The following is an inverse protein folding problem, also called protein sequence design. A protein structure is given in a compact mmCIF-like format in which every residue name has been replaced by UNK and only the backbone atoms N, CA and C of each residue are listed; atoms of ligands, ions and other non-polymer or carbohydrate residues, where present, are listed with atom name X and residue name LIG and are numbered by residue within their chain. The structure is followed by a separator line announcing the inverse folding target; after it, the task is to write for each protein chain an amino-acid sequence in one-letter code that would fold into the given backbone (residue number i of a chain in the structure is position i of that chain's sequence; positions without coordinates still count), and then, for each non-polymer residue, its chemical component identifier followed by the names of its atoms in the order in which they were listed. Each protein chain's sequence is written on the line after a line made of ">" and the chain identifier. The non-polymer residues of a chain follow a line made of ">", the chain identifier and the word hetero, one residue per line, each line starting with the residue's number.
data_IF_431608803625
#
_entry.id   IF_431608803625
#
_cell.length_a   1.000
_cell.length_b   1.000
_cell.length_c   1.000
_cell.angle_alpha   90.00
_cell.angle_beta   90.00
_cell.angle_gamma   90.00
#
_symmetry.space_group_name_H-M   'P 1'
#
loop_
_entity.id
_entity.type
_entity.pdbx_description
1 polymer ?
#
# COMPACT_ATOMS: atom_id res chain seq x y z
N UNK A 1 -7.23 28.42 -18.52
CA UNK A 1 -8.54 27.58 -17.94
C UNK A 1 -6.92 26.62 -18.81
N UNK A 2 -6.61 24.90 -17.67
CA UNK A 2 -5.94 24.47 -18.07
C UNK A 2 -6.91 23.36 -18.75
N UNK A 3 -6.67 22.98 -20.43
CA UNK A 3 -7.30 21.95 -20.47
C UNK A 3 -7.05 20.45 -20.15
N UNK A 4 -8.41 20.10 -18.99
CA UNK A 4 -8.15 19.08 -18.71
C UNK A 4 -8.60 18.18 -19.34
N UNK A 5 -7.97 17.15 -20.34
CA UNK A 5 -8.08 15.72 -20.81
C UNK A 5 -7.97 14.28 -20.38
N UNK A 6 -8.79 13.59 -20.32
CA UNK A 6 -8.98 11.96 -20.03
C UNK A 6 -8.72 11.50 -21.29
N UNK A 7 -8.19 10.59 -20.79
CA UNK A 7 -7.11 9.56 -21.46
C UNK A 7 -8.03 8.18 -21.32
N UNK A 8 -8.18 7.41 -22.60
CA UNK A 8 -8.83 5.93 -22.05
C UNK A 8 -8.34 5.06 -20.85
N UNK A 9 -7.07 5.20 -20.98
CA UNK A 9 -6.28 4.36 -19.64
C UNK A 9 -6.16 5.25 -18.50
N UNK A 10 -7.06 6.56 -18.04
CA UNK A 10 -7.36 6.69 -17.37
C UNK A 10 -8.75 6.09 -16.73
N UNK A 11 -9.53 5.59 -17.29
CA UNK A 11 -11.05 4.63 -17.38
C UNK A 11 -10.18 3.20 -17.18
N UNK A 12 -9.69 2.86 -18.15
CA UNK A 12 -9.30 1.23 -17.48
C UNK A 12 -8.06 1.17 -17.30
N UNK A 13 -7.71 0.88 -15.81
CA UNK A 13 -6.56 0.44 -15.36
C UNK A 13 -6.62 -0.96 -14.77
N UNK A 14 -5.43 -1.75 -15.26
CA UNK A 14 -5.19 -3.11 -14.28
C UNK A 14 -4.96 -2.39 -13.01
N UNK A 15 -5.46 -3.55 -12.24
CA UNK A 15 -4.71 -3.56 -10.51
C UNK A 15 -5.95 -4.74 -9.63
N UNK A 16 -5.36 -4.34 -8.37
CA UNK A 16 -5.51 -5.94 -7.65
C UNK A 16 -7.63 -5.23 -7.32
N UNK A 17 -8.49 -6.42 -7.35
CA UNK A 17 -10.05 -5.65 -6.48
C UNK A 17 -9.55 -6.12 -4.69
N UNK A 18 -10.88 -5.69 -4.14
CA UNK A 18 -12.25 -5.46 -4.65
C UNK A 18 -12.76 -4.22 -5.10
N UNK A 19 -11.55 -2.88 -4.97
CA UNK A 19 -11.80 -1.62 -4.86
C UNK A 19 -11.10 -0.81 -5.43
N UNK A 20 -11.52 -0.03 -6.37
CA UNK A 20 -9.99 0.82 -6.77
C UNK A 20 -9.81 1.90 -6.04
N UNK A 21 -10.95 2.97 -5.11
CA UNK A 21 -10.79 3.38 -3.93
C UNK A 21 -10.36 3.15 -2.69
N UNK A 22 -10.66 1.87 -2.46
CA UNK A 22 -10.04 1.49 -0.92
C UNK A 22 -8.96 0.40 -1.02
N UNK A 23 -8.86 -0.20 -2.05
CA UNK A 23 -7.79 -1.23 -2.29
C UNK A 23 -6.79 -0.48 -3.48
N UNK A 24 -6.94 0.03 -4.73
CA UNK A 24 -5.86 0.44 -5.47
C UNK A 24 -5.21 1.74 -4.81
N UNK A 25 -5.80 2.67 -4.48
CA UNK A 25 -5.46 3.89 -3.98
C UNK A 25 -5.13 3.84 -2.98
N UNK A 26 -5.31 3.20 -1.58
CA UNK A 26 -4.48 3.17 -0.63
C UNK A 26 -3.02 2.39 -0.76
N UNK A 27 -2.51 1.49 -1.92
CA UNK A 27 -1.61 0.84 -2.14
C UNK A 27 -0.88 1.80 -2.68
N UNK A 28 -1.57 2.25 -3.55
CA UNK A 28 -0.65 3.26 -4.45
C UNK A 28 -0.18 4.47 -3.37
N UNK A 29 -0.85 5.04 -2.17
CA UNK A 29 -0.24 6.05 -1.18
C UNK A 29 0.78 5.77 -0.98
N UNK A 30 0.41 4.49 -0.69
CA UNK A 30 1.98 3.85 0.07
C UNK A 30 2.91 3.47 -0.44
N UNK A 31 3.17 3.45 -1.85
CA UNK A 31 4.04 3.20 -2.82
C UNK A 31 4.90 4.47 -2.61
N UNK A 32 3.88 5.80 -3.44
CA UNK A 32 4.86 7.08 -3.32
C UNK A 32 5.03 7.74 -1.20
N UNK A 33 4.85 7.45 -0.55
CA UNK A 33 4.94 7.43 0.82
C UNK A 33 6.83 6.70 0.72
N UNK A 34 6.94 5.60 0.43
CA UNK A 34 8.12 4.59 0.66
C UNK A 34 9.19 5.72 -0.55
N UNK A 35 8.63 5.88 -1.87
CA UNK A 35 9.26 6.86 -3.05
C UNK A 35 9.86 7.91 -2.26
N UNK A 36 8.96 8.67 -1.53
CA UNK A 36 9.28 9.79 -0.92
C UNK A 36 10.45 9.65 -0.07
N UNK A 37 10.45 8.75 0.99
CA UNK A 37 11.25 9.03 1.93
C UNK A 37 12.85 8.28 1.49
N UNK A 38 12.83 7.05 -0.04
CA UNK A 38 14.26 7.28 -0.96
C UNK A 38 14.38 8.00 -0.99
N UNK A 39 13.65 8.89 -2.17
CA UNK A 39 14.45 10.16 -2.65
C UNK A 39 14.90 11.61 -1.80
N UNK A 40 14.66 11.19 -0.22
CA UNK A 40 15.29 11.70 0.41
C UNK A 40 16.15 11.25 1.50
N UNK A 41 16.63 10.03 1.06
CA UNK A 41 18.01 9.18 1.82
C UNK A 41 17.61 8.51 3.09
N UNK A 42 16.00 8.51 3.56
CA UNK A 42 15.78 8.40 4.41
C UNK A 42 14.91 7.17 5.10
N UNK A 43 14.82 6.23 4.23
CA UNK A 43 14.30 4.91 4.39
C UNK A 43 14.66 4.27 5.31
N UNK A 44 16.71 3.85 5.45
CA UNK A 44 16.47 3.72 6.65
C UNK A 44 16.58 3.74 8.21
N UNK A 45 16.55 5.22 8.28
CA UNK A 45 16.61 5.56 9.43
C UNK A 45 14.63 5.59 10.42
N UNK A 46 14.13 5.06 9.22
CA UNK A 46 12.56 4.79 9.47
C UNK A 46 12.80 3.70 10.90
N UNK A 47 12.24 4.18 12.55
CA UNK A 47 12.03 2.74 13.78
C UNK A 47 10.92 2.87 13.71
N UNK A 48 9.47 2.88 13.03
CA UNK A 48 8.36 3.43 12.75
C UNK A 48 7.59 3.79 12.13
N UNK A 49 6.22 3.04 11.96
CA UNK A 49 5.84 3.65 10.74
C UNK A 49 3.98 3.63 11.57
N UNK A 50 3.30 4.37 11.26
CA UNK A 50 1.88 4.46 11.87
C UNK A 50 1.05 4.88 10.84
N UNK A 51 -0.37 3.97 10.14
CA UNK A 51 -1.37 4.55 9.38
C UNK A 51 -2.28 4.72 10.02
N UNK A 52 -2.97 5.90 9.31
CA UNK A 52 -4.50 6.12 10.27
C UNK A 52 -4.98 6.40 9.07
N UNK A 53 -6.07 5.50 9.16
CA UNK A 53 -7.01 5.73 8.66
C UNK A 53 -8.28 6.81 8.59
N UNK A 54 -9.03 7.88 8.09
CA UNK A 54 -9.94 8.68 8.12
C UNK A 54 -11.08 8.78 7.34
N UNK A 55 -12.71 8.87 7.41
CA UNK A 55 -13.87 9.19 7.09
C UNK A 55 -14.31 7.74 6.94
N UNK A 56 -14.57 7.55 5.32
CA UNK A 56 -15.08 6.68 4.86
C UNK A 56 -13.76 5.29 4.45
N UNK A 57 -12.88 5.86 4.39
CA UNK A 57 -11.44 4.65 4.30
C UNK A 57 -11.63 3.91 5.53
N UNK A 58 -11.78 4.43 7.01
CA UNK A 58 -11.77 3.66 7.93
C UNK A 58 -12.76 3.47 8.34
N UNK A 59 -14.21 3.14 7.66
CA UNK A 59 -15.48 2.62 8.20
C UNK A 59 -15.20 1.40 7.38
N UNK A 60 -14.93 1.10 6.33
CA UNK A 60 -14.93 -0.12 5.16
C UNK A 60 -13.07 -0.39 5.06
N UNK A 61 -12.30 -0.14 5.60
CA UNK A 61 -11.20 -0.55 5.64
C UNK A 61 -10.88 -1.93 5.46
N UNK A 62 -11.23 -2.81 6.65
CA UNK A 62 -11.39 -3.72 6.53
C UNK A 62 -11.77 -4.89 5.40
N UNK A 63 -13.22 -4.59 4.82
CA UNK A 63 -14.43 -5.37 4.45
C UNK A 63 -13.96 -4.81 3.18
N UNK A 64 -13.29 -4.13 2.62
CA UNK A 64 -12.59 -3.98 1.26
C UNK A 64 -10.38 -4.15 0.86
N UNK A 65 -10.19 -4.54 2.18
CA UNK A 65 -8.79 -4.79 2.06
C UNK A 65 -7.85 -3.43 1.96
N UNK A 66 -8.39 -2.80 2.33
CA UNK A 66 -7.44 -1.30 2.55
C UNK A 66 -6.35 -1.51 3.33
N UNK A 67 -6.90 -2.10 4.74
CA UNK A 67 -5.34 -2.95 5.58
C UNK A 67 -4.49 -3.52 4.54
N UNK A 68 -4.57 -4.55 4.37
CA UNK A 68 -3.75 -5.40 3.23
C UNK A 68 -3.17 -4.71 2.40
N UNK A 69 -3.97 -3.81 1.49
CA UNK A 69 -3.16 -2.91 0.60
C UNK A 69 -2.14 -1.52 0.48
N UNK A 70 -1.79 -1.60 2.10
CA UNK A 70 -1.06 -0.67 2.52
C UNK A 70 -0.16 -1.46 2.75
N UNK A 71 -0.56 -2.32 3.60
CA UNK A 71 1.30 -3.57 4.18
C UNK A 71 1.62 -4.32 2.71
N UNK A 72 0.86 -4.62 1.72
CA UNK A 72 2.03 -4.58 0.52
C UNK A 72 2.45 -3.21 -0.55
N UNK A 73 1.67 -2.51 0.06
CA UNK A 73 2.36 -1.32 -1.06
C UNK A 73 3.53 -0.83 0.35
N UNK A 74 3.62 -1.08 1.39
CA UNK A 74 4.83 -0.41 2.43
C UNK A 74 5.97 -1.48 2.21
N UNK A 75 5.46 -2.90 1.52
CA UNK A 75 6.56 -3.91 1.56
C UNK A 75 7.22 -3.44 0.01
N UNK A 76 6.37 -2.34 -0.86
CA UNK A 76 6.83 -1.78 -1.94
C UNK A 76 6.14 -2.37 -3.01
N UNK A 77 5.35 -3.74 -2.68
CA UNK A 77 4.85 -4.51 -4.10
C UNK A 77 3.87 -3.75 -5.01
N UNK A 78 3.78 -3.76 -6.31
CA UNK A 78 3.30 -3.20 -7.39
C UNK A 78 1.60 -3.80 -7.55
N UNK A 79 0.54 -3.32 -7.15
CA UNK A 79 -1.23 -3.73 -7.33
C UNK A 79 -0.73 -4.26 -8.82
N UNK A 80 -0.32 -4.15 -9.68
CA UNK A 80 -0.33 -4.22 -11.56
C UNK A 80 0.50 -5.37 -11.63
N UNK A 81 1.16 -5.75 -10.88
CA UNK A 81 2.43 -7.12 -11.37
C UNK A 81 2.40 -7.86 -9.93
N UNK A 82 1.07 -7.79 -8.84
CA UNK A 82 2.14 -8.49 -7.49
C UNK A 82 1.23 -9.89 -7.99
N UNK A 83 1.69 -11.06 -7.49
CA UNK A 83 0.77 -12.08 -7.97
C UNK A 83 -0.41 -12.23 -6.35
N UNK A 84 -1.60 -12.24 -7.05
CA UNK A 84 -2.34 -12.51 -5.73
C UNK A 84 -2.65 -13.44 -5.38
N UNK A 85 -2.34 -14.70 -5.50
CA UNK A 85 -2.06 -15.82 -4.82
C UNK A 85 -1.54 -15.55 -3.37
N UNK A 86 -0.58 -14.61 -3.59
CA UNK A 86 0.73 -14.68 -2.34
C UNK A 86 0.10 -13.63 -1.15
N UNK A 87 -1.21 -13.25 -1.35
CA UNK A 87 -1.47 -12.18 -0.08
C UNK A 87 -1.72 -12.50 0.99
N UNK A 88 -2.28 -13.38 0.80
CA UNK A 88 -2.47 -13.96 2.07
C UNK A 88 -1.52 -14.57 3.60
N UNK A 89 -0.88 -15.22 2.11
CA UNK A 89 0.67 -15.29 3.03
C UNK A 89 1.77 -14.38 3.26
N UNK A 90 1.75 -13.30 2.26
CA UNK A 90 2.29 -12.38 2.88
C UNK A 90 1.71 -11.68 3.96
N UNK A 91 0.45 -11.21 4.07
CA UNK A 91 -0.03 -10.53 4.76
C UNK A 91 0.22 -11.43 6.55
N UNK A 92 0.10 -12.79 6.62
CA UNK A 92 0.47 -13.67 7.69
C UNK A 92 1.87 -13.46 8.13
N UNK A 93 2.64 -13.61 7.11
CA UNK A 93 4.30 -13.52 7.67
C UNK A 93 4.05 -11.87 8.73
N UNK A 94 3.84 -11.19 7.95
CA UNK A 94 3.53 -9.69 8.69
C UNK A 94 2.97 -9.83 10.09
N UNK A 95 1.79 -10.57 9.92
CA UNK A 95 1.31 -10.33 11.16
C UNK A 95 1.68 -11.51 12.04
N UNK A 96 2.42 -12.28 12.00
CA UNK A 96 2.82 -13.64 12.50
C UNK A 96 4.21 -12.80 13.14
N UNK A 97 5.39 -12.18 12.70
CA UNK A 97 6.76 -11.63 12.83
C UNK A 97 6.43 -10.43 13.21
N UNK A 98 5.44 -9.34 13.30
CA UNK A 98 4.88 -8.25 13.80
C UNK A 98 6.18 -7.74 13.31
N UNK A 99 6.50 -7.48 11.98
CA UNK A 99 7.78 -7.07 11.38
C UNK A 99 6.92 -6.96 9.97
N UNK A 100 7.44 -5.68 9.16
CA UNK A 100 7.21 -5.49 7.56
C UNK A 100 9.02 -5.13 7.23
N UNK A 101 9.14 -5.09 5.80
CA UNK A 101 10.62 -5.22 5.04
C UNK A 101 9.61 -3.54 4.54
N UNK A 102 10.02 -2.86 4.77
CA UNK A 102 10.20 -1.23 3.82
C UNK A 102 10.67 -1.04 2.98
N UNK A 103 9.59 -1.45 1.34
CA UNK A 103 10.29 -1.38 0.29
C UNK A 103 11.33 -2.65 -0.38
N UNK A 104 11.31 -3.67 0.32
CA UNK A 104 11.75 -4.67 0.76
C UNK A 104 13.41 -4.25 0.63
N UNK A 105 13.81 -3.26 1.61
CA UNK A 105 14.92 -3.20 1.70
C UNK A 105 15.79 -2.85 3.08
N UNK A 106 14.21 -2.22 3.97
CA UNK A 106 14.51 -1.79 5.69
C UNK A 106 13.57 -2.30 5.84
N UNK A 107 14.02 -3.44 7.24
CA UNK A 107 12.87 -4.39 8.27
C UNK A 107 12.99 -3.13 9.50
N UNK A 108 11.27 -3.21 10.01
CA UNK A 108 10.80 -2.62 10.95
C UNK A 108 9.71 -3.28 11.34
N UNK A 109 9.55 -3.03 13.09
CA UNK A 109 8.70 -3.71 13.44
C UNK A 109 7.47 -2.80 13.14
N UNK A 110 6.46 -3.92 12.91
CA UNK A 110 5.07 -3.62 12.66
C UNK A 110 4.28 -4.56 13.34
N UNK A 111 3.40 -4.09 13.88
CA UNK A 111 1.99 -4.02 14.29
C UNK A 111 0.40 -3.88 13.67
N UNK A 112 0.03 -4.32 12.46
CA UNK A 112 -1.48 -4.32 12.33
C UNK A 112 -2.22 -4.86 13.00
N UNK A 113 -3.30 -3.27 13.34
CA UNK A 113 -4.15 -3.82 14.22
C UNK A 113 -5.29 -3.94 13.35
#
# INVERSE_FOLDING_TARGET
>A
MSHEAISVFDMFKIGVGPSSSHTLGPWRAANIFLQSLESKNILQEVKSLEVLLYGSLAKTGIGHGTDIAIQLGLSGDDPVTFDVSKIDEKINEVKTLKKIVLNGKHEIDFDPK
#
